data_IF_865757070449
#
_entry.id   IF_865757070449
#
_cell.length_a   1.000
_cell.length_b   1.000
_cell.length_c   1.000
_cell.angle_alpha   90.00
_cell.angle_beta   90.00
_cell.angle_gamma   90.00
#
_symmetry.space_group_name_H-M   'P 1'
#
loop_
_entity.id
_entity.type
_entity.pdbx_description
1 polymer ?
#
# COMPACT_ATOMS: atom_id res chain seq x y z
N UNK A 1 -8.97 -5.62 1.60
CA UNK A 1 -8.88 -5.16 -0.01
C UNK A 1 -7.26 -5.16 -0.37
N UNK A 2 -6.88 -5.40 -1.28
CA UNK A 2 -5.32 -4.83 -1.79
C UNK A 2 -5.21 -4.20 -2.84
N UNK A 3 -4.29 -3.35 -3.29
CA UNK A 3 -3.96 -2.68 -4.27
C UNK A 3 -2.37 -2.64 -4.39
N UNK A 4 -2.45 -2.70 -5.98
CA UNK A 4 -0.95 -2.83 -6.78
C UNK A 4 -0.78 -1.58 -7.38
N UNK A 5 0.14 -0.75 -7.56
CA UNK A 5 0.50 0.70 -7.33
C UNK A 5 1.73 0.47 -8.49
N UNK A 6 1.86 0.49 -10.02
CA UNK A 6 3.09 0.18 -10.81
C UNK A 6 3.15 2.18 -11.34
N UNK A 7 4.18 2.50 -11.51
CA UNK A 7 4.70 3.81 -12.54
C UNK A 7 5.47 3.60 -13.30
N UNK A 8 5.75 3.70 -14.27
CA UNK A 8 6.37 4.08 -15.30
C UNK A 8 7.41 5.24 -15.38
N UNK A 9 8.54 5.21 -14.59
CA UNK A 9 9.57 6.42 -14.85
C UNK A 9 10.50 5.56 -15.74
N UNK A 10 11.53 6.86 -16.52
CA UNK A 10 12.37 5.94 -17.60
C UNK A 10 13.09 5.38 -17.07
N UNK A 11 14.11 5.17 -16.18
CA UNK A 11 15.18 3.89 -16.11
C UNK A 11 14.30 3.45 -14.80
N UNK A 12 13.32 3.21 -14.18
CA UNK A 12 12.85 2.84 -13.15
C UNK A 12 11.18 2.08 -13.37
N UNK A 13 10.67 1.39 -13.20
CA UNK A 13 9.07 1.11 -12.83
C UNK A 13 8.88 0.71 -11.53
N UNK A 14 8.64 2.12 -11.16
CA UNK A 14 8.51 1.85 -9.19
C UNK A 14 7.03 0.71 -9.24
N UNK A 15 7.02 -0.01 -8.32
CA UNK A 15 6.03 -0.94 -7.95
C UNK A 15 6.24 -1.47 -6.82
N UNK A 16 4.96 -1.79 -6.00
CA UNK A 16 4.65 -1.90 -4.83
C UNK A 16 3.35 -2.46 -4.51
N UNK A 17 3.12 -4.02 -3.86
CA UNK A 17 1.85 -4.06 -3.08
C UNK A 17 1.21 -4.45 -1.87
N UNK A 18 0.12 -3.42 -1.24
CA UNK A 18 -0.33 -3.89 0.04
C UNK A 18 -1.84 -4.07 0.17
N UNK A 19 -1.75 -5.15 1.23
CA UNK A 19 -3.24 -5.45 1.36
C UNK A 19 -3.56 -5.25 2.78
N UNK A 20 -4.75 -5.14 2.94
CA UNK A 20 -5.39 -4.84 4.42
C UNK A 20 -6.21 -4.90 4.53
N UNK A 21 -6.83 -5.18 6.01
CA UNK A 21 -8.30 -5.04 6.38
C UNK A 21 -8.56 -4.22 7.22
N UNK A 22 -10.27 -3.50 7.13
CA UNK A 22 -10.38 -2.70 8.99
C UNK A 22 -12.23 -3.39 9.16
N UNK A 23 -11.40 -3.43 10.52
CA UNK A 23 -12.79 -3.80 11.36
C UNK A 23 -13.19 -2.81 11.93
N UNK A 24 -14.03 -2.61 12.27
CA UNK A 24 -15.36 -1.08 13.08
C UNK A 24 -14.28 -2.06 14.18
N UNK A 25 -14.66 -0.91 15.31
CA UNK A 25 -14.44 -1.18 16.67
C UNK A 25 -14.88 -0.12 17.54
N UNK A 26 -14.80 -0.15 18.72
CA UNK A 26 -14.90 0.95 19.86
C UNK A 26 -13.52 1.73 19.92
N UNK A 27 -14.60 3.21 20.60
CA UNK A 27 -13.56 4.45 20.51
C UNK A 27 -14.01 5.50 19.50
N UNK A 28 -13.43 6.28 19.57
CA UNK A 28 -13.31 7.47 18.30
C UNK A 28 -12.03 8.05 17.47
N UNK A 29 -11.26 6.97 17.14
CA UNK A 29 -10.32 7.14 16.20
C UNK A 29 -10.00 5.60 15.95
N UNK A 30 -9.18 5.65 14.59
CA UNK A 30 -8.83 4.46 13.80
C UNK A 30 -7.10 4.26 14.27
N UNK A 31 -7.21 2.67 14.80
CA UNK A 31 -5.56 2.00 15.46
C UNK A 31 -5.12 1.39 13.65
N UNK A 32 -4.25 1.60 13.56
CA UNK A 32 -3.14 1.34 12.73
C UNK A 32 -2.13 0.63 12.89
N UNK A 33 -2.04 -0.87 12.37
CA UNK A 33 -0.99 -1.88 12.44
C UNK A 33 -0.63 -2.52 10.91
N UNK A 34 0.38 -2.17 11.22
CA UNK A 34 1.34 -2.65 9.79
C UNK A 34 2.28 -3.84 10.30
N UNK A 35 1.92 -5.12 9.66
CA UNK A 35 2.99 -6.07 9.71
C UNK A 35 3.89 -6.25 9.01
N UNK A 36 4.99 -6.06 9.58
CA UNK A 36 6.67 -6.30 9.26
C UNK A 36 7.24 -7.75 8.81
N UNK A 37 7.83 -8.09 7.73
CA UNK A 37 8.00 -9.34 7.40
C UNK A 37 9.56 -9.81 8.36
N UNK A 38 10.02 -10.41 8.69
CA UNK A 38 10.75 -10.44 9.65
C UNK A 38 12.68 -10.79 8.89
N UNK A 39 12.60 -10.17 7.78
CA UNK A 39 13.66 -10.05 6.97
C UNK A 39 14.08 -8.53 6.57
N UNK A 40 14.82 -8.61 6.60
CA UNK A 40 15.99 -7.20 5.78
C UNK A 40 15.60 -7.07 4.16
N UNK A 41 15.82 -5.86 3.39
CA UNK A 41 15.10 -6.29 2.18
C UNK A 41 16.09 -6.93 1.15
N UNK A 42 17.58 -7.15 1.71
CA UNK A 42 18.65 -7.82 0.86
C UNK A 42 18.70 -8.88 1.67
N UNK A 43 17.91 -9.68 2.45
CA UNK A 43 18.12 -11.05 3.34
C UNK A 43 16.64 -11.81 2.81
N UNK A 44 16.15 -11.50 1.90
CA UNK A 44 14.76 -12.04 1.55
C UNK A 44 15.87 -12.88 0.08
N UNK A 45 15.71 -14.16 0.74
CA UNK A 45 16.66 -15.35 -0.18
C UNK A 45 15.15 -15.76 -0.55
N UNK A 46 14.32 -15.69 -0.03
CA UNK A 46 12.88 -16.41 -1.31
C UNK A 46 12.66 -15.63 -2.54
N UNK A 47 12.70 -16.71 -3.27
CA UNK A 47 12.25 -16.63 -4.83
C UNK A 47 10.76 -15.79 -4.81
N UNK A 48 10.76 -14.75 -5.45
CA UNK A 48 9.29 -13.95 -5.69
C UNK A 48 8.21 -15.17 -5.94
N UNK A 49 6.97 -15.33 -5.49
CA UNK A 49 6.38 -16.31 -5.64
C UNK A 49 4.55 -15.71 -6.00
N UNK A 50 4.54 -13.73 -5.03
CA UNK A 50 3.33 -13.23 -5.20
C UNK A 50 2.64 -12.87 -6.84
N UNK A 51 2.03 -13.28 -7.57
CA UNK A 51 1.51 -12.78 -8.60
C UNK A 51 1.37 -11.19 -8.89
N UNK A 52 1.73 -10.82 -9.93
CA UNK A 52 1.61 -9.55 -10.09
C UNK A 52 0.14 -9.76 -11.55
N UNK A 53 -0.65 -8.36 -10.81
CA UNK A 53 -1.44 -7.93 -12.24
C UNK A 53 -1.09 -6.81 -12.67
N UNK A 54 0.03 -6.18 -12.52
CA UNK A 54 0.27 -5.58 -13.53
C UNK A 54 1.40 -5.20 -14.33
N UNK A 55 2.28 -6.26 -13.27
CA UNK A 55 3.96 -6.76 -14.48
C UNK A 55 3.98 -8.10 -14.95
N UNK A 56 5.06 -8.60 -15.43
CA UNK A 56 4.89 -9.71 -15.51
C UNK A 56 5.86 -10.93 -14.83
N UNK A 57 6.71 -9.65 -13.51
CA UNK A 57 7.72 -10.78 -12.75
C UNK A 57 6.77 -10.32 -11.59
N UNK A 58 6.78 -11.64 -10.77
CA UNK A 58 6.73 -12.23 -9.21
C UNK A 58 6.70 -10.93 -8.13
N UNK A 59 6.06 -10.42 -6.93
CA UNK A 59 6.73 -9.91 -6.21
C UNK A 59 7.31 -10.98 -4.77
N UNK A 60 8.03 -10.62 -4.10
CA UNK A 60 8.79 -11.38 -2.85
C UNK A 60 7.42 -10.72 -1.85
N UNK A 61 6.93 -11.55 -1.46
CA UNK A 61 5.92 -12.03 -0.19
C UNK A 61 6.62 -11.18 1.00
N UNK A 62 5.83 -9.97 1.77
CA UNK A 62 6.56 -9.33 2.78
C UNK A 62 6.75 -8.06 2.61
N UNK A 63 6.14 -7.04 3.86
CA UNK A 63 7.11 -5.98 3.42
C UNK A 63 8.04 -5.79 4.48
N UNK A 64 9.58 -5.38 3.62
CA UNK A 64 10.59 -4.65 4.61
C UNK A 64 10.72 -3.76 5.11
N UNK A 65 11.55 -3.95 6.51
CA UNK A 65 11.13 -3.22 7.37
C UNK A 65 11.79 -1.43 7.11
N UNK A 66 12.62 -0.89 5.91
CA UNK A 66 13.03 0.49 5.83
C UNK A 66 11.54 0.96 5.21
N UNK A 67 10.53 0.44 4.48
CA UNK A 67 8.96 0.33 4.08
C UNK A 67 8.24 0.97 5.15
N UNK A 68 8.31 -0.17 6.01
CA UNK A 68 7.16 -0.17 7.07
C UNK A 68 6.67 1.23 7.84
N UNK A 69 7.58 2.68 7.80
CA UNK A 69 7.49 3.58 8.40
C UNK A 69 6.89 3.97 7.83
N UNK A 70 7.56 4.78 6.37
CA UNK A 70 6.62 5.27 4.96
C UNK A 70 5.07 4.99 5.02
N UNK A 71 4.64 3.70 5.42
CA UNK A 71 3.48 2.81 5.31
C UNK A 71 2.66 3.66 6.39
N UNK A 72 3.02 3.19 7.75
CA UNK A 72 2.41 3.71 8.93
C UNK A 72 2.54 5.63 8.95
N UNK A 73 3.51 6.36 8.48
CA UNK A 73 3.31 7.75 8.41
C UNK A 73 2.11 7.62 7.61
N UNK A 74 2.16 7.44 6.39
CA UNK A 74 1.07 7.67 5.32
C UNK A 74 -0.34 7.29 5.59
N UNK A 75 -0.44 6.18 6.68
CA UNK A 75 -1.47 5.52 6.95
C UNK A 75 -2.14 7.22 7.81
N UNK A 76 -1.35 7.46 9.02
CA UNK A 76 -1.39 8.54 9.65
C UNK A 76 -2.30 9.98 8.90
N UNK A 77 -2.40 9.64 7.87
CA UNK A 77 -2.38 11.56 6.93
C UNK A 77 -3.62 10.43 5.97
N UNK A 78 -4.03 11.44 5.31
CA UNK A 78 -4.91 11.01 4.52
C UNK A 78 -6.62 11.05 4.87
N UNK A 79 -7.64 10.65 4.02
CA UNK A 79 -8.76 10.29 4.72
C UNK A 79 -9.23 9.93 5.73
N UNK A 80 -9.81 10.32 6.75
CA UNK A 80 -10.41 9.56 8.62
C UNK A 80 -11.32 8.05 7.88
N UNK A 81 -10.77 7.72 8.76
CA UNK A 81 -11.39 6.33 8.86
C UNK A 81 -12.21 6.22 10.05
N UNK A 82 -13.54 5.79 10.24
CA UNK A 82 -14.21 5.41 10.99
C UNK A 82 -13.85 4.61 12.22
N UNK A 83 -13.93 4.99 13.44
CA UNK A 83 -13.69 3.83 14.42
C UNK A 83 -13.66 2.42 14.29
N UNK A 84 -12.04 2.09 14.99
CA UNK A 84 -11.62 0.47 14.49
C UNK A 84 -10.30 0.29 14.11
N UNK A 85 -9.51 -0.69 13.62
CA UNK A 85 -8.45 -0.78 13.58
C UNK A 85 -8.36 -1.23 11.44
N UNK A 86 -7.24 -0.68 11.05
CA UNK A 86 -6.74 -1.35 9.84
C UNK A 86 -5.61 -2.03 10.15
N UNK A 87 -5.81 -3.05 9.36
CA UNK A 87 -4.01 -3.70 9.52
C UNK A 87 -4.12 -4.26 8.19
N UNK A 88 -2.36 -3.31 7.91
CA UNK A 88 -1.92 -3.91 7.35
C UNK A 88 -1.05 -5.25 7.07
N UNK A 89 -1.95 -6.49 6.13
CA UNK A 89 -1.19 -7.96 6.56
C UNK A 89 -0.83 -8.07 5.49
N UNK A 90 -0.74 -7.97 4.12
CA UNK A 90 -0.46 -8.29 3.05
C UNK A 90 0.57 -7.10 2.59
N UNK A 91 1.69 -8.27 1.91
CA UNK A 91 2.66 -6.90 1.26
C UNK A 91 2.71 -7.41 0.13
N UNK A 92 3.30 -6.98 -0.87
CA UNK A 92 4.25 -7.90 -2.01
C UNK A 92 5.41 -6.48 -2.58
N UNK A 93 6.78 -6.90 -2.52
CA UNK A 93 8.20 -6.02 -3.06
C UNK A 93 8.95 -6.73 -3.76
N UNK A 94 9.32 -5.87 -4.72
CA UNK A 94 10.87 -5.72 -5.95
C UNK A 94 12.00 -5.19 -5.58
N UNK A 95 12.79 -6.22 -5.45
CA UNK A 95 14.18 -5.65 -4.64
C UNK A 95 15.00 -4.57 -5.60
N UNK A 96 14.44 -4.57 -7.22
CA UNK A 96 15.05 -3.31 -7.72
C UNK A 96 14.09 -1.84 -7.92
N UNK A 97 12.65 -2.19 -7.90
CA UNK A 97 11.80 -1.20 -8.04
C UNK A 97 10.98 -0.97 -7.00
N UNK A 98 10.87 -1.55 -5.85
CA UNK A 98 10.63 -1.18 -4.96
C UNK A 98 11.27 0.17 -4.28
N UNK A 99 10.20 0.78 -3.73
CA UNK A 99 10.81 2.41 -2.89
C UNK A 99 10.06 2.88 -1.77
N UNK A 100 10.21 3.75 -0.92
CA UNK A 100 9.41 4.12 0.13
C UNK A 100 8.21 4.97 -0.56
N UNK A 101 8.61 5.87 -1.76
CA UNK A 101 8.14 6.63 -2.45
C UNK A 101 6.39 5.62 -3.18
N UNK A 102 6.73 4.62 -3.73
CA UNK A 102 6.30 3.63 -4.31
C UNK A 102 4.84 3.57 -3.40
N UNK A 103 5.68 2.79 -1.88
CA UNK A 103 4.73 1.93 -0.62
C UNK A 103 3.95 2.87 -0.31
N UNK A 104 4.22 4.24 -0.19
CA UNK A 104 3.82 5.82 0.39
C UNK A 104 2.87 5.79 -0.48
N UNK A 105 2.66 5.78 -1.69
CA UNK A 105 1.90 5.68 -2.58
C UNK A 105 0.68 4.75 -2.80
N UNK A 106 0.89 3.40 -2.56
CA UNK A 106 0.27 2.41 -2.05
C UNK A 106 -0.51 2.47 -1.01
N UNK A 107 0.16 2.75 0.16
CA UNK A 107 -0.86 3.03 1.08
C UNK A 107 -1.62 3.99 0.93
N UNK A 108 -1.56 5.18 0.54
CA UNK A 108 -2.30 6.04 0.67
C UNK A 108 -3.82 5.88 -0.40
N UNK A 109 -3.54 5.24 -1.47
CA UNK A 109 -4.52 4.72 -2.57
C UNK A 109 -5.58 4.01 -1.90
N UNK A 110 -4.51 2.28 -0.84
CA UNK A 110 -5.74 1.50 0.02
C UNK A 110 -6.07 2.26 0.75
N UNK A 111 -5.75 3.19 1.43
CA UNK A 111 -6.70 3.82 2.84
C UNK A 111 -8.01 4.60 2.09
N UNK A 112 -7.31 5.16 0.98
CA UNK A 112 -8.57 6.41 0.13
C UNK A 112 -9.71 5.52 -0.51
N UNK A 113 -9.31 4.31 -1.50
CA UNK A 113 -10.26 2.65 -1.39
C UNK A 113 -11.22 2.18 -0.23
N UNK A 114 -10.15 2.49 0.89
CA UNK A 114 -11.07 1.51 1.83
C UNK A 114 -11.88 2.99 2.68
N UNK A 115 -11.60 4.11 2.32
CA UNK A 115 -12.66 5.06 3.29
C UNK A 115 -14.16 5.31 2.24
N UNK A 116 -13.36 5.30 1.05
CA UNK A 116 -14.10 5.39 0.08
C UNK A 116 -15.50 4.33 0.22
N UNK A 117 -15.23 2.95 0.41
CA UNK A 117 -15.55 1.65 0.37
C UNK A 117 -16.65 1.87 1.72
N UNK A 118 -16.13 2.20 2.59
CA UNK A 118 -16.89 2.11 4.42
C UNK A 118 -18.08 3.35 3.90
N UNK A 119 -17.75 4.51 3.09
CA UNK A 119 -18.54 5.77 2.83
C UNK A 119 -19.60 5.00 1.97
N UNK A 120 -20.01 3.70 1.97
CA UNK A 120 -20.40 3.27 0.34
C UNK A 120 -20.25 4.21 -0.90
N UNK A 121 -19.27 4.87 -0.99
CA UNK A 121 -18.71 4.88 -2.36
C UNK A 121 -18.12 4.49 -3.25
N UNK A 122 -17.94 4.98 -4.75
CA UNK A 122 -17.25 3.84 -4.89
C UNK A 122 -15.24 3.91 -5.23
N UNK A 123 -15.12 2.71 -4.67
CA UNK A 123 -13.62 2.65 -4.46
C UNK A 123 -12.51 2.81 -5.93
N UNK A 124 -12.94 2.64 -7.08
CA UNK A 124 -12.44 2.39 -8.02
C UNK A 124 -11.84 4.27 -8.34
N UNK A 125 -13.12 4.90 -8.40
CA UNK A 125 -13.84 5.72 -8.84
C UNK A 125 -12.46 7.10 -7.81
N UNK A 126 -12.43 6.81 -6.09
CA UNK A 126 -12.04 7.63 -5.48
C UNK A 126 -10.45 6.97 -5.64
N UNK A 127 -9.99 6.15 -5.90
CA UNK A 127 -8.35 5.63 -6.26
C UNK A 127 -8.25 6.83 -7.25
N UNK A 128 -8.58 6.40 -8.62
CA UNK A 128 -8.14 6.78 -9.37
C UNK A 128 -8.53 8.49 -9.63
N UNK A 129 -9.63 8.87 -9.23
CA UNK A 129 -9.38 10.16 -8.57
C UNK A 129 -7.69 10.94 -7.83
N UNK A 130 -7.74 10.21 -7.10
CA UNK A 130 -5.90 10.05 -6.20
C UNK A 130 -5.21 9.97 -7.30
N UNK A 131 -4.79 8.80 -8.00
CA UNK A 131 -3.84 8.99 -8.81
C UNK A 131 -3.69 10.16 -9.84
N UNK A 132 -4.72 10.63 -10.07
CA UNK A 132 -5.32 11.44 -11.60
C UNK A 132 -3.98 13.18 -10.48
N UNK A 133 -3.87 13.18 -8.89
CA UNK A 133 -3.17 14.41 -8.60
C UNK A 133 -1.76 14.51 -8.52
N UNK A 134 -1.60 12.67 -8.63
CA UNK A 134 0.32 12.78 -8.88
C UNK A 134 0.72 13.15 -10.29
N UNK A 135 0.09 13.70 -11.38
CA UNK A 135 0.54 13.84 -12.67
C UNK A 135 0.51 15.58 -12.43
N UNK A 136 -0.57 16.12 -11.62
CA UNK A 136 -0.61 17.17 -11.32
C UNK A 136 0.91 18.49 -11.30
N UNK A 137 1.44 18.29 -10.57
CA UNK A 137 2.69 18.34 -10.24
C UNK A 137 4.25 18.05 -11.10
N UNK A 138 3.80 18.52 -12.32
CA UNK A 138 5.03 18.41 -13.42
C UNK A 138 4.89 19.79 -13.88
#
# INVERSE_FOLDING_TARGET
MHVEVLRRLSSITPRALLGGQFVPGPGSQTQFAVAVAPFGLFDADEEPTCPSALWRQPFTIGLPDPFAQTVANTLAEGPDLPAGTLTIDRAGFDLVNSSEMIFGQTAALLKTAIAAWLSGQDADTAARSLVSTWWTGT
#
